data_IF_512906322822
#
_entry.id   IF_512906322822
#
_cell.length_a   1.000
_cell.length_b   1.000
_cell.length_c   1.000
_cell.angle_alpha   90.00
_cell.angle_beta   90.00
_cell.angle_gamma   90.00
#
_symmetry.space_group_name_H-M   'P 1'
#
loop_
_entity.id
_entity.type
_entity.pdbx_description
1 polymer ?
#
# COMPACT_ATOMS: atom_id res chain seq x y z
N UNK A 1 -5.96 7.99 -5.12
CA UNK A 1 -6.36 9.32 -5.45
C UNK A 1 -5.78 9.63 -6.38
N UNK A 2 -4.63 10.23 -6.42
CA UNK A 2 -4.25 9.67 -8.06
C UNK A 2 -4.69 9.11 -9.31
N UNK A 3 -4.71 7.68 -9.15
CA UNK A 3 -5.50 6.69 -9.96
C UNK A 3 -6.54 6.96 -10.22
N UNK A 4 -7.50 7.60 -9.21
CA UNK A 4 -8.83 8.29 -9.67
C UNK A 4 -9.08 9.88 -10.75
N UNK A 5 -8.50 10.38 -10.17
CA UNK A 5 -7.74 11.80 -10.95
C UNK A 5 -7.30 12.26 -11.67
N UNK A 6 -6.58 10.98 -12.27
CA UNK A 6 -5.41 11.10 -13.88
C UNK A 6 -4.45 12.52 -13.10
N UNK A 7 -4.00 12.21 -11.88
CA UNK A 7 -2.56 12.58 -11.62
C UNK A 7 -1.31 11.93 -10.97
N UNK A 8 -0.56 12.93 -10.84
CA UNK A 8 0.85 11.49 -10.53
C UNK A 8 0.76 11.63 -8.72
N UNK A 9 1.55 10.31 -8.40
CA UNK A 9 1.08 10.81 -6.84
C UNK A 9 2.54 9.29 -6.11
N UNK A 10 3.29 9.97 -5.67
CA UNK A 10 4.16 9.05 -5.03
C UNK A 10 4.10 9.07 -3.66
N UNK A 11 4.29 7.57 -3.44
CA UNK A 11 4.58 7.10 -1.84
C UNK A 11 5.88 6.88 -1.83
N UNK A 12 6.34 7.74 -1.00
CA UNK A 12 7.89 7.05 -0.83
C UNK A 12 8.14 5.65 0.27
N UNK A 13 9.44 5.62 0.23
CA UNK A 13 9.61 4.61 0.77
C UNK A 13 9.24 5.16 2.55
N UNK A 14 9.11 4.18 3.21
CA UNK A 14 8.69 4.33 4.98
C UNK A 14 10.13 5.32 5.40
N UNK A 15 9.57 6.41 6.69
CA UNK A 15 10.43 6.99 7.14
C UNK A 15 11.18 8.02 6.83
N UNK A 16 11.27 8.23 4.99
CA UNK A 16 11.69 9.10 4.09
C UNK A 16 11.07 10.61 4.36
N UNK A 17 10.16 10.46 5.02
CA UNK A 17 9.24 11.94 4.78
C UNK A 17 8.74 12.05 6.81
N UNK A 18 8.99 12.80 7.59
CA UNK A 18 8.46 12.89 8.74
C UNK A 18 6.90 13.23 8.90
N UNK A 19 6.14 12.41 9.92
CA UNK A 19 5.02 11.95 10.16
C UNK A 19 4.28 13.37 11.07
N UNK A 20 5.53 13.57 11.58
CA UNK A 20 4.67 14.56 12.84
C UNK A 20 3.91 15.72 12.71
N UNK A 21 2.70 15.38 13.19
CA UNK A 21 1.61 15.96 13.34
C UNK A 21 0.99 15.61 12.11
N UNK A 22 0.60 14.55 11.78
CA UNK A 22 -0.02 13.92 10.54
C UNK A 22 -0.81 12.82 11.66
N UNK A 23 -2.23 12.44 11.49
CA UNK A 23 -3.33 11.77 11.68
C UNK A 23 -3.39 10.26 10.82
N UNK A 24 -3.21 9.28 11.73
CA UNK A 24 -3.08 9.18 13.13
C UNK A 24 -1.64 9.28 13.50
N UNK A 25 -1.18 9.06 14.58
CA UNK A 25 -2.04 9.21 15.72
C UNK A 25 -3.09 10.34 16.22
N UNK A 26 -3.41 10.22 17.47
CA UNK A 26 -4.80 11.68 17.63
C UNK A 26 -3.39 12.52 17.88
N UNK A 27 -4.36 13.89 18.41
CA UNK A 27 -3.59 14.91 18.19
C UNK A 27 -2.86 15.24 19.40
N UNK A 28 -1.58 15.95 19.49
CA UNK A 28 -0.81 15.99 20.93
C UNK A 28 0.19 14.60 21.20
N UNK A 29 0.03 13.69 20.17
CA UNK A 29 0.81 12.31 20.03
C UNK A 29 2.16 13.33 19.81
N UNK A 30 3.47 12.33 20.24
CA UNK A 30 4.96 12.74 19.71
C UNK A 30 5.48 11.92 18.64
N UNK A 31 5.08 10.56 18.88
CA UNK A 31 5.10 9.23 17.52
C UNK A 31 4.91 9.93 16.38
N UNK A 32 5.88 9.78 15.55
CA UNK A 32 6.12 10.29 13.96
C UNK A 32 6.11 8.92 12.76
N UNK A 33 5.51 7.92 13.72
CA UNK A 33 5.27 6.75 12.52
C UNK A 33 4.86 5.50 13.34
N UNK A 34 4.49 4.75 12.23
CA UNK A 34 3.49 3.11 12.56
C UNK A 34 3.88 2.19 11.81
N UNK A 35 4.93 2.72 11.06
CA UNK A 35 5.67 1.62 10.37
C UNK A 35 5.25 1.45 8.96
N UNK A 36 4.37 1.67 8.79
CA UNK A 36 3.06 2.04 7.44
C UNK A 36 2.95 3.06 6.48
N UNK A 37 2.41 3.89 8.14
CA UNK A 37 2.02 5.44 7.15
C UNK A 37 3.09 6.11 6.57
N UNK A 38 2.86 6.87 5.46
CA UNK A 38 3.90 7.76 5.13
C UNK A 38 3.09 9.14 4.00
N UNK A 39 3.33 10.20 4.19
CA UNK A 39 3.35 11.26 3.40
C UNK A 39 4.03 11.47 2.40
N UNK A 40 3.32 11.48 0.81
CA UNK A 40 3.77 11.50 0.02
C UNK A 40 2.82 12.48 -0.90
N UNK A 41 3.87 13.39 -2.30
CA UNK A 41 3.45 14.54 -2.63
C UNK A 41 2.35 13.99 -3.80
N UNK A 42 1.28 14.96 -4.20
CA UNK A 42 0.84 14.58 -5.84
C UNK A 42 1.14 15.79 -6.41
N UNK A 43 1.19 15.25 -7.89
CA UNK A 43 1.51 16.75 -8.89
C UNK A 43 1.12 16.29 -10.08
N UNK A 44 1.35 17.30 -11.08
CA UNK A 44 0.96 17.27 -12.51
C UNK A 44 2.21 16.63 -13.40
N UNK A 45 3.01 16.35 -12.95
CA UNK A 45 4.34 16.06 -13.50
C UNK A 45 5.24 15.20 -12.57
N UNK A 46 6.25 14.39 -13.02
CA UNK A 46 7.09 13.61 -12.47
C UNK A 46 8.29 14.18 -11.92
N UNK A 47 8.31 15.38 -12.55
CA UNK A 47 9.32 16.43 -12.13
C UNK A 47 9.05 17.36 -10.59
N UNK A 48 7.75 17.69 -10.88
CA UNK A 48 7.25 18.06 -9.77
C UNK A 48 7.17 17.21 -8.33
N UNK A 49 6.82 15.94 -8.64
CA UNK A 49 7.37 14.86 -7.89
C UNK A 49 8.98 15.01 -7.06
N UNK A 50 9.47 14.63 -8.06
CA UNK A 50 10.97 14.60 -7.68
C UNK A 50 11.32 16.07 -6.71
N UNK A 51 11.21 17.18 -7.12
CA UNK A 51 11.42 18.31 -6.92
C UNK A 51 10.64 18.82 -4.89
N UNK A 52 9.15 17.99 -4.96
CA UNK A 52 8.46 17.97 -3.63
C UNK A 52 9.62 17.37 -3.11
N UNK A 53 9.62 15.78 -3.50
CA UNK A 53 10.42 15.07 -2.57
C UNK A 53 11.62 15.12 -2.08
N UNK A 54 12.42 15.75 -2.64
CA UNK A 54 13.85 16.94 -1.91
C UNK A 54 13.74 17.97 -1.16
N UNK A 55 12.65 18.79 -1.33
CA UNK A 55 12.46 19.38 -0.58
C UNK A 55 11.72 18.66 0.68
N UNK A 56 11.14 17.68 0.79
CA UNK A 56 10.37 17.13 2.10
C UNK A 56 11.31 15.92 2.48
N UNK A 57 11.72 15.39 2.00
CA UNK A 57 12.77 14.45 2.67
C UNK A 57 13.95 14.94 3.49
N UNK A 58 13.66 14.53 4.45
CA UNK A 58 14.09 14.65 6.08
C UNK A 58 14.51 13.70 6.96
N UNK A 59 15.59 13.64 7.94
CA UNK A 59 15.42 12.71 9.20
C UNK A 59 14.22 13.11 10.02
N UNK A 60 13.81 12.30 10.84
CA UNK A 60 13.02 12.75 12.21
C UNK A 60 13.48 14.04 12.95
N UNK A 61 13.19 14.60 13.60
CA UNK A 61 13.61 15.27 14.24
C UNK A 61 14.49 15.01 15.64
N UNK A 62 14.08 13.80 16.06
CA UNK A 62 14.50 12.89 17.08
C UNK A 62 15.85 12.29 16.86
N UNK A 63 15.80 11.88 15.22
CA UNK A 63 16.91 10.81 15.16
C UNK A 63 18.14 11.93 14.17
N UNK A 64 17.99 12.99 13.85
CA UNK A 64 18.71 14.14 13.51
C UNK A 64 19.85 14.38 13.91
N UNK A 65 20.22 14.54 15.10
CA UNK A 65 21.56 14.69 15.96
C UNK A 65 22.48 13.39 15.53
N UNK A 66 21.95 12.21 14.67
CA UNK A 66 22.89 11.02 14.69
C UNK A 66 22.54 10.35 13.19
N UNK A 67 21.13 11.36 12.60
CA UNK A 67 20.99 10.13 11.45
C UNK A 67 20.78 11.16 10.54
N UNK A 68 21.28 10.87 9.31
CA UNK A 68 21.54 12.00 7.70
C UNK A 68 20.82 11.30 6.73
N UNK A 69 20.09 11.91 5.69
CA UNK A 69 19.77 10.94 4.46
C UNK A 69 19.92 11.69 3.48
N UNK A 70 20.51 10.97 2.51
CA UNK A 70 21.17 11.65 1.23
C UNK A 70 20.12 10.56 0.24
N UNK A 71 19.35 10.99 -1.00
CA UNK A 71 18.70 10.04 -1.89
C UNK A 71 20.12 9.25 -2.10
N UNK A 72 19.83 8.56 -3.13
CA UNK A 72 20.48 7.60 -4.07
C UNK A 72 20.32 8.53 -5.14
N UNK A 73 21.24 8.78 -6.51
CA UNK A 73 20.94 9.34 -7.83
C UNK A 73 19.88 7.88 -8.18
N UNK A 74 20.01 7.56 -9.44
CA UNK A 74 18.70 6.85 -10.47
C UNK A 74 19.73 5.78 -10.69
N UNK A 75 19.37 4.48 -10.82
CA UNK A 75 20.50 3.03 -10.80
C UNK A 75 20.69 3.13 -12.79
N UNK A 76 20.21 3.82 -13.17
CA UNK A 76 20.87 4.06 -15.23
C UNK A 76 20.32 5.25 -15.49
N UNK A 77 20.98 5.85 -16.23
CA UNK A 77 20.55 6.80 -17.30
C UNK A 77 19.49 6.82 -18.25
N UNK A 78 19.49 5.66 -19.30
CA UNK A 78 18.93 5.23 -20.25
C UNK A 78 17.93 4.04 -19.79
N UNK A 79 16.45 4.39 -20.73
CA UNK A 79 15.70 3.23 -20.41
C UNK A 79 15.55 2.00 -20.42
N UNK A 80 16.25 1.56 -21.53
CA UNK A 80 16.64 0.18 -22.05
C UNK A 80 17.71 -0.54 -21.05
N UNK A 81 18.28 0.12 -19.84
CA UNK A 81 19.20 -0.54 -18.90
C UNK A 81 18.22 -1.22 -17.87
N UNK A 82 16.91 -0.62 -17.83
CA UNK A 82 16.03 -0.77 -16.62
C UNK A 82 15.54 -2.01 -17.11
N UNK A 83 15.33 -3.02 -15.78
CA UNK A 83 14.56 -4.17 -15.87
C UNK A 83 13.10 -4.20 -14.95
N UNK A 84 12.21 -4.76 -15.90
CA UNK A 84 10.37 -4.81 -15.55
C UNK A 84 10.16 -5.78 -15.13
N UNK A 85 10.10 -5.95 -13.69
CA UNK A 85 9.33 -6.95 -13.63
C UNK A 85 7.51 -6.87 -13.86
N UNK A 86 6.54 -7.74 -14.41
CA UNK A 86 5.13 -6.98 -14.67
C UNK A 86 4.19 -7.90 -13.98
N UNK A 87 3.37 -7.24 -13.03
CA UNK A 87 1.85 -8.00 -12.35
C UNK A 87 0.96 -7.71 -12.51
N UNK A 88 0.09 -7.89 -13.72
CA UNK A 88 -0.99 -6.98 -14.05
C UNK A 88 -2.62 -7.70 -13.50
N UNK A 89 -2.67 -8.80 -12.74
CA UNK A 89 -3.76 -9.36 -12.29
C UNK A 89 -3.52 -10.63 -11.53
N UNK A 90 -4.64 -10.99 -10.48
CA UNK A 90 -4.38 -12.08 -9.70
C UNK A 90 -5.86 -12.36 -9.30
N UNK A 91 -5.90 -13.81 -9.07
CA UNK A 91 -7.44 -14.52 -8.75
C UNK A 91 -7.96 -13.76 -7.55
N UNK A 92 -6.96 -13.57 -6.53
CA UNK A 92 -7.60 -12.95 -4.69
C UNK A 92 -8.35 -11.95 -4.94
N UNK A 93 -7.81 -11.00 -6.25
CA UNK A 93 -8.46 -9.47 -6.01
C UNK A 93 -8.18 -9.07 -7.80
N UNK A 94 -8.81 -9.49 -8.24
CA UNK A 94 -9.37 -9.29 -10.19
C UNK A 94 -9.24 -8.03 -10.35
N UNK A 95 -8.82 -7.24 -11.70
CA UNK A 95 -9.02 -6.03 -11.70
C UNK A 95 -9.35 -6.10 -12.89
N UNK A 96 -10.13 -4.66 -13.63
CA UNK A 96 -10.61 -4.05 -14.69
C UNK A 96 -9.86 -4.36 -15.69
N UNK A 97 -10.10 -5.09 -16.88
CA UNK A 97 -9.34 -5.45 -17.80
C UNK A 97 -9.07 -3.88 -18.56
N UNK A 98 -9.48 -2.82 -18.64
CA UNK A 98 -8.95 -2.01 -19.20
C UNK A 98 -8.09 -1.28 -17.94
N UNK A 99 -7.61 -1.25 -17.19
CA UNK A 99 -6.37 -1.33 -16.12
C UNK A 99 -5.46 -2.05 -16.42
N UNK A 100 -5.93 -3.15 -16.67
CA UNK A 100 -4.87 -4.54 -17.16
C UNK A 100 -4.14 -4.05 -18.34
N UNK A 101 -4.97 -3.96 -19.58
CA UNK A 101 -4.99 -3.19 -21.15
C UNK A 101 -4.14 -2.14 -20.27
N UNK A 102 -4.44 -1.32 -19.96
CA UNK A 102 -3.68 0.38 -20.03
C UNK A 102 -1.88 -0.29 -19.56
N UNK A 103 -1.61 -1.00 -18.55
CA UNK A 103 -0.55 -1.11 -18.07
C UNK A 103 0.12 -2.01 -18.87
N UNK A 104 -0.20 -3.13 -19.97
CA UNK A 104 0.22 -3.45 -20.94
C UNK A 104 0.48 -2.56 -22.60
N UNK A 105 -0.51 -2.10 -22.42
CA UNK A 105 0.16 -0.91 -23.66
C UNK A 105 1.26 -0.14 -23.15
N UNK A 106 1.57 0.22 -21.49
CA UNK A 106 2.82 0.55 -21.33
C UNK A 106 3.92 -0.42 -21.37
N UNK A 107 3.89 -1.18 -20.87
CA UNK A 107 4.53 -2.59 -20.94
C UNK A 107 5.48 -2.56 -22.62
N UNK A 108 4.19 -2.77 -23.32
CA UNK A 108 4.54 -2.64 -25.36
C UNK A 108 5.51 -1.94 -25.27
N UNK A 109 4.80 -0.59 -24.83
CA UNK A 109 5.68 0.95 -25.19
C UNK A 109 7.36 0.41 -24.67
N UNK A 110 7.59 0.50 -23.81
CA UNK A 110 9.06 -0.27 -22.69
C UNK A 110 9.47 -1.18 -23.45
N UNK A 111 9.07 -2.40 -23.86
CA UNK A 111 9.54 -3.20 -24.72
C UNK A 111 10.19 -2.66 -26.45
N UNK A 112 9.04 -1.92 -26.65
CA UNK A 112 9.53 -1.31 -28.16
C UNK A 112 11.03 -0.74 -27.75
N UNK A 113 11.44 0.36 -26.40
CA UNK A 113 12.05 0.86 -26.26
C UNK A 113 13.66 -0.31 -25.70
N UNK A 114 13.29 -1.37 -26.31
CA UNK A 114 14.45 -2.29 -25.82
C UNK A 114 14.71 -2.79 -24.27
N UNK A 115 13.56 -2.42 -23.13
CA UNK A 115 13.79 -2.53 -21.38
C UNK A 115 13.44 -3.80 -21.87
N UNK A 116 14.16 -4.46 -20.72
CA UNK A 116 13.61 -5.87 -20.17
C UNK A 116 12.67 -6.15 -19.33
N UNK A 117 11.79 -6.83 -19.99
CA UNK A 117 10.30 -7.02 -19.36
C UNK A 117 10.19 -8.46 -19.28
N UNK A 118 9.88 -9.04 -17.59
CA UNK A 118 9.66 -10.26 -17.05
C UNK A 118 8.22 -10.71 -16.68
N UNK A 119 7.17 -10.62 -16.86
CA UNK A 119 5.99 -11.33 -15.98
C UNK A 119 6.47 -12.08 -14.43
N UNK A 120 6.11 -11.31 -13.92
CA UNK A 120 6.91 -12.48 -12.56
C UNK A 120 5.50 -12.34 -11.43
N UNK A 121 5.45 -13.07 -10.34
CA UNK A 121 5.10 -12.47 -9.32
C UNK A 121 5.58 -13.64 -7.92
N UNK A 122 6.36 -13.69 -8.42
CA UNK A 122 8.04 -14.48 -7.31
C UNK A 122 7.48 -14.78 -6.32
N UNK A 123 7.06 -15.61 -5.41
CA UNK A 123 7.03 -16.04 -4.08
C UNK A 123 5.97 -14.99 -3.24
N UNK A 124 5.52 -13.95 -3.68
CA UNK A 124 4.84 -13.08 -3.14
C UNK A 124 3.10 -13.38 -3.38
N UNK A 125 2.15 -13.60 -2.60
CA UNK A 125 0.94 -13.85 -2.46
C UNK A 125 0.63 -12.54 -2.60
N UNK A 126 -0.79 -12.13 -2.75
CA UNK A 126 -1.55 -11.03 -2.53
C UNK A 126 -2.08 -11.42 -1.42
N UNK A 127 -3.35 -12.38 -1.52
CA UNK A 127 -3.85 -12.90 -0.49
C UNK A 127 -2.87 -12.75 0.56
N UNK A 128 -1.89 -13.28 0.97
CA UNK A 128 -0.82 -13.25 2.10
C UNK A 128 -0.88 -11.88 2.06
N UNK A 129 -0.21 -11.05 1.67
CA UNK A 129 -0.01 -9.78 1.71
C UNK A 129 -1.52 -8.63 2.37
N UNK A 130 -2.36 -9.02 1.74
CA UNK A 130 -3.60 -8.43 2.27
C UNK A 130 -3.92 -8.92 3.87
N UNK A 131 -3.85 -10.12 3.93
CA UNK A 131 -3.93 -10.79 5.43
C UNK A 131 -3.28 -10.32 6.27
N UNK A 132 -1.81 -9.88 6.05
CA UNK A 132 -0.68 -9.62 6.97
C UNK A 132 -0.94 -7.59 7.16
N UNK A 133 -1.47 -7.04 6.16
CA UNK A 133 -2.22 -6.21 5.80
C UNK A 133 -3.45 -5.26 7.14
N UNK A 134 -3.94 -6.38 7.09
CA UNK A 134 -5.20 -6.28 8.38
C UNK A 134 -5.12 -7.01 9.65
N UNK A 135 -3.78 -7.30 9.39
CA UNK A 135 -3.13 -8.03 11.06
C UNK A 135 -2.24 -6.47 11.39
N UNK A 136 -1.99 -5.73 11.06
CA UNK A 136 -1.31 -4.46 10.92
C UNK A 136 -1.37 -3.45 10.90
N UNK A 137 -2.51 -2.78 10.41
CA UNK A 137 -3.41 -1.35 9.69
C UNK A 137 -3.99 -1.24 10.32
N UNK A 138 -5.46 -2.07 10.80
CA UNK A 138 -6.34 -1.63 11.91
C UNK A 138 -5.98 -1.36 13.68
N UNK A 139 -4.74 -1.98 14.22
CA UNK A 139 -4.74 -1.36 15.59
C UNK A 139 -4.09 -0.23 14.96
N UNK A 140 -3.49 0.13 14.52
CA UNK A 140 -3.31 1.81 14.07
C UNK A 140 -4.21 3.05 14.08
N UNK A 141 -5.73 2.43 13.00
CA UNK A 141 -6.43 3.02 12.94
C UNK A 141 -7.35 3.20 14.28
N UNK A 142 -7.33 2.34 15.24
CA UNK A 142 -8.16 2.09 16.53
C UNK A 142 -7.19 2.90 17.48
N UNK A 143 -6.14 3.55 17.46
CA UNK A 143 -5.99 4.61 18.26
C UNK A 143 -6.52 5.97 18.05
N UNK A 144 -7.79 5.70 17.39
CA UNK A 144 -8.30 6.66 17.56
C UNK A 144 -9.70 7.00 17.34
N UNK A 145 -10.54 5.80 17.66
CA UNK A 145 -11.74 5.42 17.72
C UNK A 145 -11.90 5.43 19.20
N UNK A 146 -13.38 6.07 19.20
CA UNK A 146 -13.81 5.90 20.57
C UNK A 146 -14.07 5.10 21.49
N UNK A 147 -14.30 4.88 22.64
CA UNK A 147 -14.17 3.53 23.71
C UNK A 147 -15.54 3.07 22.82
N UNK A 148 -16.52 3.49 22.78
CA UNK A 148 -17.44 2.20 22.20
C UNK A 148 -18.01 1.76 21.39
N UNK A 149 -16.81 2.13 20.18
CA UNK A 149 -16.45 1.41 19.04
C UNK A 149 -15.43 0.69 19.52
N UNK A 150 -14.70 0.67 20.09
CA UNK A 150 -13.98 -1.14 20.92
C UNK A 150 -14.62 -1.71 21.51
N UNK A 151 -15.70 -1.19 22.20
CA UNK A 151 -16.48 -2.20 23.06
C UNK A 151 -17.32 -2.79 22.08
N UNK A 152 -17.79 -2.11 20.86
CA UNK A 152 -18.82 -2.75 20.41
C UNK A 152 -17.71 -3.48 19.05
N UNK A 153 -16.64 -3.68 19.06
CA UNK A 153 -15.68 -4.64 17.95
C UNK A 153 -15.46 -5.96 18.93
N UNK A 154 -14.88 -5.39 20.39
CA UNK A 154 -15.16 -6.57 21.33
C UNK A 154 -16.71 -7.50 21.76
N UNK A 155 -17.38 -7.06 21.23
CA UNK A 155 -18.75 -7.86 21.45
C UNK A 155 -18.87 -8.55 20.24
N UNK A 156 -18.76 -8.29 18.92
CA UNK A 156 -18.57 -8.61 17.97
C UNK A 156 -17.44 -9.69 17.35
N UNK A 157 -16.52 -9.80 18.55
CA UNK A 157 -15.35 -10.75 18.54
C UNK A 157 -16.06 -11.75 19.65
N UNK A 158 -16.87 -11.53 20.57
CA UNK A 158 -17.43 -12.99 21.56
C UNK A 158 -18.12 -13.62 20.44
N UNK A 159 -19.13 -12.99 19.86
CA UNK A 159 -20.36 -13.53 18.86
C UNK A 159 -19.73 -14.40 17.84
N UNK A 160 -18.35 -13.91 17.45
CA UNK A 160 -18.05 -14.31 16.20
C UNK A 160 -17.48 -16.24 16.15
N UNK A 161 -17.12 -17.20 15.40
CA UNK A 161 -17.04 -18.00 15.51
C UNK A 161 -15.05 -17.69 14.99
N UNK A 162 -14.47 -18.81 15.48
CA UNK A 162 -12.90 -18.06 15.19
C UNK A 162 -12.15 -18.12 13.75
N UNK A 163 -13.16 -18.91 12.91
CA UNK A 163 -12.94 -19.15 11.59
C UNK A 163 -13.44 -17.68 10.88
N UNK A 164 -14.31 -17.46 11.53
CA UNK A 164 -15.20 -16.33 10.64
C UNK A 164 -14.28 -15.04 10.19
N UNK A 165 -14.35 -15.40 8.45
CA UNK A 165 -13.43 -14.53 8.04
C UNK A 165 -13.70 -13.19 7.43
N UNK A 166 -14.89 -12.54 7.75
CA UNK A 166 -15.88 -11.77 7.26
C UNK A 166 -14.87 -10.22 7.17
N UNK A 167 -14.72 -8.99 6.58
CA UNK A 167 -14.74 -7.93 7.05
C UNK A 167 -14.58 -7.40 8.11
N UNK A 168 -15.68 -7.05 8.94
CA UNK A 168 -15.65 -6.34 10.21
C UNK A 168 -14.89 -7.49 11.05
N UNK A 169 -15.26 -8.70 11.13
CA UNK A 169 -14.58 -9.43 12.19
C UNK A 169 -12.72 -9.49 11.59
N UNK A 170 -12.38 -9.37 10.33
CA UNK A 170 -11.17 -9.16 10.11
C UNK A 170 -10.53 -7.99 10.79
N UNK A 171 -11.35 -6.88 10.96
CA UNK A 171 -11.10 -5.21 11.19
C UNK A 171 -11.05 -5.53 12.58
N UNK A 172 -12.04 -5.89 13.15
CA UNK A 172 -12.11 -6.08 14.85
C UNK A 172 -10.76 -6.89 15.23
N UNK A 173 -10.48 -7.98 14.65
CA UNK A 173 -9.09 -8.48 15.54
C UNK A 173 -7.91 -7.96 15.23
N UNK A 174 -7.62 -7.46 13.84
CA UNK A 174 -6.92 -6.58 14.09
C UNK A 174 -6.32 -5.36 14.99
N UNK A 175 -8.05 -4.98 14.98
CA UNK A 175 -7.72 -3.49 16.00
C UNK A 175 -7.54 -3.52 17.30
N UNK A 176 -8.03 -5.36 17.75
CA UNK A 176 -7.89 -5.54 18.91
C UNK A 176 -6.69 -6.75 19.08
N UNK A 177 -5.80 -6.64 18.13
CA UNK A 177 -4.53 -7.80 18.49
C UNK A 177 -3.81 -7.51 19.56
N UNK A 178 -3.70 -8.41 20.19
CA UNK A 178 -2.67 -8.49 21.29
C UNK A 178 -1.09 -8.68 20.86
N UNK A 179 -0.57 -7.17 21.40
CA UNK A 179 1.08 -6.95 21.09
C UNK A 179 1.86 -8.46 20.28
N UNK A 180 1.65 -9.12 21.31
CA UNK A 180 2.31 -10.84 20.85
C UNK A 180 2.23 -11.23 19.50
N UNK A 181 1.17 -10.97 19.40
CA UNK A 181 0.49 -11.54 17.90
C UNK A 181 0.51 -10.90 16.51
N UNK A 182 0.56 -9.10 17.26
CA UNK A 182 0.95 -7.98 16.12
C UNK A 182 2.63 -8.39 15.96
N UNK A 183 3.59 -8.63 16.74
CA UNK A 183 5.00 -8.75 16.71
C UNK A 183 5.01 -9.98 15.56
N UNK A 184 4.20 -10.87 15.64
CA UNK A 184 4.08 -12.37 15.19
C UNK A 184 3.37 -11.68 13.21
N UNK A 185 2.72 -11.13 13.36
CA UNK A 185 2.47 -10.39 11.94
C UNK A 185 3.44 -9.27 11.30
N UNK A 186 4.04 -8.83 12.07
CA UNK A 186 5.03 -7.90 11.32
C UNK A 186 6.29 -8.69 11.48
N UNK A 187 6.82 -10.21 11.94
CA UNK A 187 7.70 -10.93 11.68
C UNK A 187 7.05 -11.79 9.63
N UNK A 188 5.85 -11.85 9.88
CA UNK A 188 5.38 -11.82 8.24
C UNK A 188 5.46 -11.00 7.46
N UNK A 189 5.76 -9.65 7.50
CA UNK A 189 5.63 -8.46 6.91
C UNK A 189 7.13 -8.94 6.38
N UNK A 190 8.12 -8.61 7.43
CA UNK A 190 9.55 -8.50 7.39
C UNK A 190 10.17 -10.43 6.24
N UNK A 191 9.43 -10.91 6.19
CA UNK A 191 9.27 -12.30 5.90
C UNK A 191 9.60 -11.93 3.85
N UNK A 192 7.94 -10.84 3.97
CA UNK A 192 7.67 -10.61 2.17
C UNK A 192 8.24 -9.54 2.11
N UNK A 193 9.16 -9.30 2.98
CA UNK A 193 9.79 -7.42 2.50
C UNK A 193 11.33 -7.88 1.81
N UNK A 194 11.79 -9.61 2.51
CA UNK A 194 13.21 -10.15 2.09
C UNK A 194 12.99 -10.86 1.05
N UNK A 195 11.30 -11.35 0.60
CA UNK A 195 11.33 -11.82 -0.51
C UNK A 195 11.30 -10.64 -1.85
N UNK A 196 10.99 -9.70 -1.38
CA UNK A 196 10.80 -8.24 -2.89
C UNK A 196 12.30 -7.90 -2.50
N UNK A 197 12.99 -7.85 -1.73
CA UNK A 197 14.51 -7.56 -1.65
C UNK A 197 15.00 -8.23 -2.77
N UNK A 198 14.93 -9.63 -2.87
CA UNK A 198 15.23 -10.59 -3.48
C UNK A 198 14.81 -10.66 -4.67
N UNK A 199 13.70 -10.18 -5.37
CA UNK A 199 13.29 -9.64 -6.37
C UNK A 199 13.84 -8.14 -7.39
N UNK A 200 14.20 -7.22 -6.29
CA UNK A 200 14.67 -5.87 -6.69
C UNK A 200 16.16 -6.42 -6.98
N UNK A 201 16.41 -7.12 -6.55
CA UNK A 201 18.08 -7.77 -7.11
C UNK A 201 18.15 -8.04 -8.57
N UNK A 202 17.09 -8.41 -9.19
CA UNK A 202 16.83 -9.15 -10.55
C UNK A 202 16.19 -7.78 -11.73
N UNK A 203 15.33 -6.98 -10.72
CA UNK A 203 14.63 -6.45 -11.03
C UNK A 203 14.79 -4.70 -10.81
N UNK A 204 14.55 -3.75 -11.90
CA UNK A 204 14.43 -2.66 -10.91
C UNK A 204 13.04 -1.73 -10.92
N UNK A 205 12.04 -2.10 -11.29
CA UNK A 205 10.85 -1.80 -10.95
C UNK A 205 9.49 -3.16 -10.94
N UNK A 206 8.77 -2.74 -10.23
CA UNK A 206 7.21 -3.50 -10.26
C UNK A 206 6.27 -2.81 -11.37
N UNK A 207 5.91 -3.14 -12.67
CA UNK A 207 4.23 -2.53 -12.97
C UNK A 207 3.39 -3.59 -12.32
N UNK A 208 2.63 -2.60 -11.95
CA UNK A 208 1.28 -3.86 -11.24
C UNK A 208 0.33 -2.63 -11.10
N UNK A 209 -1.14 -2.59 -11.07
CA UNK A 209 -2.51 -1.65 -10.77
C UNK A 209 -1.99 -1.44 -9.99
N UNK A 210 -2.91 0.13 -9.66
CA UNK A 210 -2.84 1.11 -8.44
C UNK A 210 -3.92 0.24 -7.16
N UNK A 211 -5.05 -0.39 -8.33
CA UNK A 211 -6.48 -0.43 -7.31
C UNK A 211 -7.05 -1.43 -8.25
N UNK A 212 -8.61 -1.73 -8.13
CA UNK A 212 -9.00 -2.76 -8.99
C UNK A 212 -10.36 -2.10 -9.99
N UNK A 213 -10.58 -0.73 -10.14
CA UNK A 213 -11.65 -0.39 -10.66
C UNK A 213 -11.02 0.55 -11.02
N UNK A 214 -11.15 1.73 -11.94
CA UNK A 214 -11.30 2.63 -12.79
C UNK A 214 -12.62 4.12 -11.36
N UNK A 215 -12.49 5.20 -11.82
CA UNK A 215 -13.38 5.81 -11.57
C UNK A 215 -14.61 5.58 -11.39
N UNK A 216 -15.25 5.47 -9.92
CA UNK A 216 -16.63 4.97 -10.10
C UNK A 216 -17.68 5.85 -8.97
N UNK A 217 -18.87 5.56 -9.00
CA UNK A 217 -20.10 6.65 -8.31
C UNK A 217 -19.89 6.09 -6.51
N UNK A 218 -20.30 7.24 -6.05
CA UNK A 218 -19.65 7.27 -4.48
C UNK A 218 -20.98 6.65 -3.94
N UNK A 219 -21.01 5.38 -3.22
CA UNK A 219 -21.60 5.02 -2.52
C UNK A 219 -21.00 5.38 -0.89
N UNK A 220 -22.78 6.13 -0.84
CA UNK A 220 -22.75 6.84 0.80
C UNK A 220 -23.45 6.37 2.09
N UNK A 221 -23.54 4.83 1.34
CA UNK A 221 -23.93 3.95 2.60
C UNK A 221 -22.74 4.21 4.09
N UNK A 222 -23.50 4.56 4.87
CA UNK A 222 -22.27 4.48 6.08
C UNK A 222 -21.55 3.95 6.78
N UNK A 223 -22.24 2.32 6.71
CA UNK A 223 -21.22 0.94 6.46
C UNK A 223 -20.40 1.00 5.35
N UNK A 224 -19.24 1.09 5.39
CA UNK A 224 -17.94 0.88 4.44
C UNK A 224 -18.07 -0.71 4.04
N UNK A 225 -18.68 -1.62 4.72
CA UNK A 225 -18.15 -3.25 4.69
C UNK A 225 -19.56 -3.76 3.80
N UNK A 226 -20.46 -2.99 3.75
CA UNK A 226 -21.62 -2.90 2.77
C UNK A 226 -21.43 -2.72 1.56
N UNK A 227 -20.60 -1.36 1.45
CA UNK A 227 -20.33 -1.28 0.21
C UNK A 227 -20.12 -1.69 -0.77
N UNK A 228 -20.27 -1.52 -2.13
CA UNK A 228 -19.53 -2.93 -3.41
C UNK A 228 -18.75 -1.90 -4.08
N UNK A 229 -18.25 -2.38 -4.98
CA UNK A 229 -17.28 -1.99 -6.32
C UNK A 229 -18.10 -3.16 -7.40
N UNK A 230 -17.97 -2.04 -8.61
CA UNK A 230 -18.34 -3.81 -9.90
C UNK A 230 -16.97 -3.56 -10.86
N UNK A 231 -16.35 -4.83 -10.57
CA UNK A 231 -15.17 -5.19 -11.02
C UNK A 231 -15.25 -6.01 -12.25
N UNK A 232 -15.15 -5.75 -13.95
CA UNK A 232 -15.61 -6.70 -14.87
C UNK A 232 -17.07 -7.07 -14.71
N UNK A 233 -17.96 -6.27 -14.06
CA UNK A 233 -19.11 -7.05 -13.97
C UNK A 233 -19.82 -7.46 -12.92
N UNK A 234 -18.80 -7.96 -12.21
CA UNK A 234 -18.60 -8.64 -10.88
C UNK A 234 -18.90 -7.77 -9.38
N UNK A 235 -19.94 -7.84 -8.78
CA UNK A 235 -19.49 -7.01 -7.53
C UNK A 235 -18.66 -7.41 -6.27
N UNK A 236 -17.70 -6.80 -5.76
CA UNK A 236 -16.43 -6.72 -5.22
C UNK A 236 -16.76 -5.82 -3.62
N UNK A 237 -15.96 -6.32 -2.65
CA UNK A 237 -15.66 -5.61 -1.40
C UNK A 237 -14.84 -3.93 -1.73
N UNK A 238 -15.53 -3.30 -1.08
CA UNK A 238 -14.96 -1.78 -0.88
C UNK A 238 -13.53 -1.72 -0.56
N UNK A 239 -13.18 -2.49 0.24
CA UNK A 239 -11.94 -2.53 0.69
C UNK A 239 -10.72 -3.33 -0.17
N UNK A 240 -11.44 -4.23 -1.74
CA UNK A 240 -10.53 -4.22 -2.59
C UNK A 240 -9.78 -2.86 -3.04
N UNK A 241 -10.30 -2.11 -2.96
CA UNK A 241 -9.17 -0.79 -3.56
C UNK A 241 -8.18 -0.51 -3.16
N UNK A 242 -7.72 -1.34 -1.79
CA UNK A 242 -6.74 -1.47 -1.11
C UNK A 242 -5.36 -2.26 -0.98
N UNK A 243 -5.94 -3.53 -1.71
CA UNK A 243 -5.32 -4.72 -1.74
C UNK A 243 -3.75 -4.52 -2.67
N UNK A 244 -3.78 -3.87 -3.56
CA UNK A 244 -3.02 -4.18 -4.65
C UNK A 244 -2.22 -2.97 -3.76
N UNK A 245 -2.57 -1.39 -3.53
CA UNK A 245 -1.82 -0.38 -2.90
C UNK A 245 -0.90 -1.21 -1.62
N UNK A 246 -1.49 -2.29 -0.61
CA UNK A 246 -1.16 -2.85 0.37
C UNK A 246 0.27 -3.36 -0.17
N UNK A 247 0.72 -3.62 -1.42
CA UNK A 247 2.06 -4.63 -1.62
C UNK A 247 3.14 -3.35 -0.83
N UNK A 248 2.98 -2.11 -1.61
CA UNK A 248 4.50 -1.17 -1.42
C UNK A 248 3.86 -0.83 0.62
N UNK A 249 3.05 -0.84 0.96
CA UNK A 249 2.85 -0.25 2.29
C UNK A 249 3.71 -1.25 2.94
N UNK A 250 2.96 -2.63 2.75
CA UNK A 250 3.60 -3.78 3.43
C UNK A 250 5.40 -3.96 3.43
N UNK A 251 5.27 -3.83 2.59
CA UNK A 251 6.76 -3.59 2.19
C UNK A 251 7.73 -2.50 1.89
N UNK A 252 7.24 -1.50 2.48
CA UNK A 252 7.47 0.06 3.32
C UNK A 252 8.90 0.14 1.89
N UNK A 253 8.28 0.11 0.85
CA UNK A 253 8.48 0.47 -1.00
C UNK A 253 7.86 1.27 -1.42
N UNK A 254 8.76 2.38 -1.85
CA UNK A 254 8.64 3.56 -2.80
C UNK A 254 7.21 3.23 -3.70
N UNK A 255 6.62 3.65 -4.36
CA UNK A 255 5.57 3.33 -5.91
C UNK A 255 4.98 4.64 -5.82
N UNK A 256 5.07 4.74 -7.25
CA UNK A 256 4.21 5.67 -8.30
C UNK A 256 3.01 5.29 -9.01
N UNK A 257 2.36 5.99 -9.18
CA UNK A 257 1.06 6.60 -10.13
C UNK A 257 1.58 7.53 -10.85
#
# INVERSE_FOLDING_TARGET
PAHFCGVYGHKPSYGIISMRGHIPPPPGCVNDGDTLSVAGPLARSPEDLELALSLLVAPKIMDSVAWQMELPPPRHETLNDYRVAVWLDDPYCPVERAIADAIQGVVEKLAKCGVKIVETHHDISLEMNDRIFWDLVPPVIATGFPPNVIDSMRKLLDSSEPDDDSLPVRQARGALIPHKDWLSANERRHRVRAKWHELFRDYDVLLCPTTVTSAFEHDHRPNFFQRELIVNGEPRPYFDLMVWAGLAINAQLPATV
#
